data_IF_815726153877
#
_entry.id   IF_815726153877
#
_cell.length_a   1.000
_cell.length_b   1.000
_cell.length_c   1.000
_cell.angle_alpha   90.00
_cell.angle_beta   90.00
_cell.angle_gamma   90.00
#
_symmetry.space_group_name_H-M   'P 1'
#
loop_
_entity.id
_entity.type
_entity.pdbx_description
1 polymer ?
#
# COMPACT_ATOMS: atom_id res chain seq x y z
N UNK A 1 -6.83 0.75 -30.90
CA UNK A 1 -5.66 0.66 -29.42
C UNK A 1 -5.46 2.62 -29.30
N UNK A 2 -6.08 2.83 -27.93
CA UNK A 2 -5.20 3.79 -27.15
C UNK A 2 -4.31 3.65 -26.85
N UNK A 3 -3.34 4.27 -27.34
CA UNK A 3 -1.59 4.25 -26.57
C UNK A 3 -2.20 4.54 -25.11
N UNK A 4 -1.26 3.66 -24.07
CA UNK A 4 -1.26 4.18 -22.57
C UNK A 4 0.03 5.18 -22.17
N UNK A 5 -1.21 6.27 -22.18
CA UNK A 5 -0.54 7.71 -21.91
C UNK A 5 0.54 7.80 -20.59
N UNK A 6 0.29 6.90 -19.86
CA UNK A 6 1.08 6.33 -18.48
C UNK A 6 2.90 6.30 -19.13
N UNK A 7 3.91 6.59 -18.47
CA UNK A 7 4.66 6.23 -17.94
C UNK A 7 5.02 4.50 -17.49
N UNK A 8 6.10 3.47 -17.00
CA UNK A 8 6.23 2.82 -16.64
C UNK A 8 6.45 3.04 -15.16
N UNK A 9 6.61 4.00 -14.89
CA UNK A 9 7.01 3.94 -13.08
C UNK A 9 6.24 5.13 -12.23
N UNK A 10 4.39 4.40 -12.90
CA UNK A 10 3.78 5.31 -11.81
C UNK A 10 3.97 5.01 -9.70
N UNK A 11 4.53 3.73 -9.83
CA UNK A 11 4.71 4.02 -8.39
C UNK A 11 5.85 5.34 -8.02
N UNK A 12 6.66 5.57 -8.72
CA UNK A 12 7.88 6.73 -8.82
C UNK A 12 7.02 7.89 -8.98
N UNK A 13 6.15 8.08 -9.41
CA UNK A 13 5.12 9.34 -9.88
C UNK A 13 4.34 9.39 -7.96
N UNK A 14 4.12 8.48 -7.70
CA UNK A 14 2.81 8.70 -6.39
C UNK A 14 4.10 8.21 -5.36
N UNK A 15 4.83 7.91 -5.44
CA UNK A 15 6.01 8.95 -4.22
C UNK A 15 6.68 9.73 -4.47
N UNK A 16 7.17 10.39 -5.25
CA UNK A 16 6.98 12.33 -5.47
C UNK A 16 5.28 12.82 -4.46
N UNK A 17 4.55 12.23 -4.94
CA UNK A 17 3.10 12.89 -4.23
C UNK A 17 3.06 12.47 -2.53
N UNK A 18 3.67 11.66 -2.38
CA UNK A 18 4.31 10.89 -1.19
C UNK A 18 4.91 12.35 -0.47
N UNK A 19 6.06 12.37 -0.79
CA UNK A 19 6.84 13.02 -0.43
C UNK A 19 6.50 14.66 -0.08
N UNK A 20 5.26 15.08 -0.55
CA UNK A 20 4.67 15.86 -0.31
C UNK A 20 3.77 15.57 0.66
N UNK A 21 3.50 14.88 1.12
CA UNK A 21 3.25 14.79 2.77
C UNK A 21 4.34 14.71 4.04
N UNK A 22 4.39 15.54 4.72
CA UNK A 22 5.75 15.43 5.88
C UNK A 22 5.30 14.61 6.89
N UNK A 23 5.69 13.51 5.98
CA UNK A 23 5.87 12.42 6.98
C UNK A 23 7.45 12.34 7.54
N UNK A 24 7.27 12.52 8.87
CA UNK A 24 8.93 12.13 9.66
C UNK A 24 8.51 10.90 10.89
N UNK A 25 9.53 9.77 10.42
CA UNK A 25 9.50 8.43 10.73
C UNK A 25 8.25 8.11 10.35
N UNK A 26 7.20 7.90 11.31
CA UNK A 26 5.74 6.87 10.88
C UNK A 26 4.61 7.77 11.77
N UNK A 27 5.48 9.22 11.40
CA UNK A 27 3.90 10.25 12.00
C UNK A 27 3.85 11.64 11.16
N UNK A 28 2.66 11.76 10.91
CA UNK A 28 2.55 13.47 10.20
C UNK A 28 2.82 14.27 10.86
N UNK A 29 3.98 15.47 10.57
CA UNK A 29 4.19 16.60 11.17
C UNK A 29 3.07 17.72 11.37
N UNK A 30 2.06 17.19 10.97
CA UNK A 30 0.75 18.51 11.66
C UNK A 30 0.12 18.25 12.43
N UNK A 31 -0.05 17.17 13.12
CA UNK A 31 -0.99 16.92 14.18
C UNK A 31 -0.75 16.19 15.20
N UNK A 32 -1.18 16.77 16.23
CA UNK A 32 -1.88 16.10 17.90
C UNK A 32 -3.43 15.23 17.29
N UNK A 33 -3.08 14.05 16.74
CA UNK A 33 -4.15 12.93 16.89
C UNK A 33 -5.82 13.28 16.42
N UNK A 34 -6.43 13.11 15.51
CA UNK A 34 -7.78 12.70 15.08
C UNK A 34 -8.11 12.80 13.72
N UNK A 35 -7.62 13.75 12.94
CA UNK A 35 -7.52 14.78 12.01
C UNK A 35 -6.36 14.35 10.63
N UNK A 36 -5.59 12.97 10.46
CA UNK A 36 -4.18 13.13 10.02
C UNK A 36 -4.75 12.47 9.01
N UNK A 37 -6.06 11.46 8.31
CA UNK A 37 -6.18 11.05 7.21
C UNK A 37 -6.98 12.56 6.59
N UNK A 38 -7.32 13.21 7.21
CA UNK A 38 -8.48 14.19 6.08
C UNK A 38 -7.31 16.04 6.01
N UNK A 39 -6.10 15.85 6.51
CA UNK A 39 -5.30 16.91 6.21
C UNK A 39 -4.98 17.68 5.44
N UNK A 40 -5.30 18.69 4.43
CA UNK A 40 -4.41 18.96 3.30
C UNK A 40 -3.27 18.74 3.25
N UNK A 41 -2.33 18.48 2.27
CA UNK A 41 -1.12 19.03 2.30
C UNK A 41 -0.83 19.11 1.16
N UNK A 42 -0.15 20.45 0.72
CA UNK A 42 0.25 21.73 -0.22
C UNK A 42 1.03 20.74 -1.04
N UNK A 43 0.92 20.61 -2.46
CA UNK A 43 1.77 19.70 -3.55
C UNK A 43 2.82 20.72 -3.95
N UNK A 44 3.78 20.87 -4.16
CA UNK A 44 4.96 21.35 -4.18
C UNK A 44 5.09 21.33 -5.07
N UNK A 45 5.84 20.31 -6.18
CA UNK A 45 6.26 19.65 -6.94
C UNK A 45 5.12 19.91 -8.53
N UNK A 46 5.95 20.47 -9.41
CA UNK A 46 5.02 20.15 -10.77
C UNK A 46 4.65 18.97 -11.38
N UNK A 47 6.06 18.19 -11.19
CA UNK A 47 5.42 16.89 -11.57
C UNK A 47 4.25 16.15 -11.05
N UNK A 48 4.04 16.36 -9.65
CA UNK A 48 3.19 15.74 -8.53
C UNK A 48 1.81 16.24 -8.91
N UNK A 49 1.47 17.46 -9.26
CA UNK A 49 0.56 18.15 -10.01
C UNK A 49 0.00 17.59 -11.10
N UNK A 50 1.15 17.37 -12.17
CA UNK A 50 0.60 17.39 -13.51
C UNK A 50 0.20 15.57 -13.59
N UNK A 51 0.98 14.66 -12.78
CA UNK A 51 0.30 13.79 -12.23
C UNK A 51 -0.88 13.55 -11.59
N UNK A 52 -1.25 14.11 -11.16
CA UNK A 52 -2.95 14.21 -10.40
C UNK A 52 -3.46 14.62 -11.52
N UNK A 53 -3.30 15.41 -12.13
CA UNK A 53 -3.99 15.89 -13.41
C UNK A 53 -4.43 14.75 -14.27
N UNK A 54 -3.22 14.26 -14.59
CA UNK A 54 -3.45 12.68 -15.47
C UNK A 54 -4.64 11.96 -15.09
N UNK A 55 -4.52 11.55 -13.67
CA UNK A 55 -5.05 10.77 -13.37
C UNK A 55 -6.55 11.16 -12.94
N UNK A 56 -6.90 12.65 -13.44
CA UNK A 56 -8.21 13.03 -13.11
C UNK A 56 -8.66 14.13 -11.86
N UNK A 57 -7.58 14.19 -11.69
CA UNK A 57 -7.63 15.35 -10.21
C UNK A 57 -6.92 16.46 -10.20
N UNK A 58 -7.32 17.71 -10.22
CA UNK A 58 -6.94 18.79 -10.61
C UNK A 58 -7.14 19.60 -9.01
N UNK A 59 -5.93 19.15 -8.50
CA UNK A 59 -6.04 19.96 -7.37
C UNK A 59 -4.14 20.14 -6.94
N UNK A 60 -4.14 21.35 -6.09
CA UNK A 60 -3.00 21.91 -5.44
C UNK A 60 -2.28 20.91 -3.99
N UNK A 61 -3.50 20.51 -3.36
CA UNK A 61 -3.30 19.57 -2.29
C UNK A 61 -3.85 18.36 -2.31
N UNK A 62 -3.28 17.62 -1.30
CA UNK A 62 -4.08 16.29 -1.15
C UNK A 62 -3.59 15.82 0.49
N UNK A 63 -5.05 14.83 0.76
CA UNK A 63 -5.06 14.18 2.26
C UNK A 63 -4.23 12.83 2.15
N UNK A 64 -4.08 12.38 3.03
CA UNK A 64 -3.81 10.78 3.73
C UNK A 64 -4.67 9.60 2.93
N UNK A 65 -6.25 10.54 3.53
CA UNK A 65 -7.44 9.54 2.76
C UNK A 65 -7.45 9.51 0.85
N UNK A 66 -7.25 10.87 0.48
CA UNK A 66 -7.40 11.24 -0.67
C UNK A 66 -6.79 10.30 -1.36
N UNK A 67 -5.06 9.96 -1.30
CA UNK A 67 -4.19 9.05 -1.66
C UNK A 67 -4.37 7.97 -1.55
N UNK A 68 -4.46 7.53 -0.11
CA UNK A 68 -4.92 5.79 0.11
C UNK A 68 -6.12 5.50 -1.05
N UNK A 69 -7.22 6.55 -1.36
CA UNK A 69 -8.25 6.26 -1.94
C UNK A 69 -7.36 6.18 -3.59
N UNK A 70 -6.81 6.96 -3.98
CA UNK A 70 -6.02 6.75 -5.00
C UNK A 70 -5.39 5.89 -5.50
N UNK A 71 -4.30 5.24 -4.68
CA UNK A 71 -3.47 3.86 -4.37
C UNK A 71 -4.66 2.72 -4.56
N UNK A 72 -6.05 2.57 -3.88
CA UNK A 72 -6.87 1.51 -4.00
C UNK A 72 -7.21 1.10 -5.60
N UNK A 73 -7.60 2.71 -6.04
CA UNK A 73 -8.29 3.01 -7.40
C UNK A 73 -7.30 1.87 -8.42
N UNK A 74 -6.00 2.57 -8.23
CA UNK A 74 -4.97 1.98 -9.10
C UNK A 74 -4.58 0.28 -9.25
N UNK A 75 -4.63 0.01 -7.79
CA UNK A 75 -4.07 -1.08 -7.53
C UNK A 75 -5.62 -1.90 -7.67
N UNK A 76 -6.85 -2.05 -8.08
CA UNK A 76 -8.40 -2.74 -8.24
C UNK A 76 -7.90 -2.24 -9.57
N UNK A 77 -7.65 -1.62 -10.42
CA UNK A 77 -7.32 -1.66 -12.15
C UNK A 77 -7.02 -2.92 -12.72
N UNK A 78 -7.19 -4.24 -13.48
CA UNK A 78 -6.30 -4.94 -13.79
C UNK A 78 -5.08 -4.38 -14.84
N UNK A 79 -5.03 -2.97 -15.58
CA UNK A 79 -4.28 -2.94 -16.31
C UNK A 79 -3.25 -2.42 -15.48
N UNK A 80 -3.06 -2.17 -14.22
CA UNK A 80 -2.17 -1.09 -13.66
C UNK A 80 -1.76 -2.36 -12.50
N UNK A 81 -2.33 -2.80 -11.91
CA UNK A 81 -2.40 -3.99 -10.56
C UNK A 81 -1.05 -4.87 -11.29
N UNK A 82 -1.13 -5.31 -12.30
CA UNK A 82 -0.93 -6.69 -13.50
C UNK A 82 1.13 -5.69 -13.04
N UNK A 83 1.49 -4.42 -13.40
CA UNK A 83 2.86 -3.96 -14.38
C UNK A 83 2.82 -3.51 -12.23
N UNK A 84 2.23 -3.09 -11.57
CA UNK A 84 2.59 -2.99 -9.94
C UNK A 84 3.57 -4.36 -9.48
N UNK A 85 2.27 -5.23 -9.72
CA UNK A 85 3.22 -6.43 -9.19
C UNK A 85 4.63 -6.88 -9.81
N UNK A 86 4.59 -6.55 -11.02
CA UNK A 86 5.63 -6.69 -12.24
C UNK A 86 6.75 -6.19 -11.70
N UNK A 87 6.40 -5.02 -11.15
CA UNK A 87 7.72 -3.96 -11.08
C UNK A 87 8.41 -4.41 -9.69
N UNK A 88 7.18 -4.48 -8.22
CA UNK A 88 7.36 -4.93 -7.29
C UNK A 88 8.32 -6.59 -7.57
N UNK A 89 8.04 -7.28 -7.87
CA UNK A 89 8.27 -8.61 -8.12
C UNK A 89 9.82 -8.79 -8.96
N UNK A 90 9.90 -8.15 -9.95
CA UNK A 90 11.10 -7.90 -10.77
C UNK A 90 12.33 -7.42 -10.16
N UNK A 91 12.28 -6.85 -9.01
CA UNK A 91 13.06 -6.53 -8.39
C UNK A 91 13.76 -7.22 -6.82
N UNK A 92 12.55 -8.52 -7.00
CA UNK A 92 12.92 -9.68 -6.05
C UNK A 92 13.58 -10.34 -6.39
N UNK A 93 13.54 -11.08 -8.22
CA UNK A 93 13.90 -11.82 -8.38
C UNK A 93 16.01 -12.11 -8.39
N UNK A 94 16.14 -11.03 -7.97
CA UNK A 94 17.59 -10.86 -7.91
C UNK A 94 18.20 -11.37 -6.62
N UNK A 95 17.82 -11.39 -5.54
CA UNK A 95 18.10 -12.01 -4.05
C UNK A 95 17.36 -13.37 -4.31
N UNK A 96 18.20 -14.03 -3.44
CA UNK A 96 17.93 -15.91 -3.19
C UNK A 96 17.87 -15.86 -1.76
N UNK A 97 16.26 -15.42 -0.92
CA UNK A 97 16.44 -15.40 0.62
C UNK A 97 15.81 -17.16 0.79
N UNK A 98 16.17 -17.11 1.97
CA UNK A 98 15.64 -18.46 2.74
C UNK A 98 14.04 -18.47 3.11
N UNK A 99 13.69 -17.14 3.47
CA UNK A 99 12.04 -17.34 3.52
C UNK A 99 11.87 -16.63 2.11
N UNK A 100 10.33 -16.77 2.06
CA UNK A 100 9.85 -16.41 0.74
C UNK A 100 9.58 -15.17 0.91
N UNK A 101 10.56 -14.42 0.48
CA UNK A 101 10.49 -13.13 0.21
C UNK A 101 9.10 -12.02 -0.38
N UNK A 102 8.46 -12.80 -1.13
CA UNK A 102 7.34 -12.38 -1.64
C UNK A 102 6.07 -12.60 -0.70
N UNK A 103 6.24 -13.23 0.82
CA UNK A 103 5.26 -13.20 1.42
C UNK A 103 5.35 -11.71 2.73
N UNK A 104 6.71 -10.85 2.74
CA UNK A 104 6.52 -10.12 3.42
C UNK A 104 5.73 -8.83 3.62
N UNK A 105 5.61 -8.54 2.50
CA UNK A 105 4.57 -7.53 2.46
C UNK A 105 3.38 -7.77 2.03
N UNK A 106 3.06 -8.96 2.14
CA UNK A 106 1.44 -9.65 2.01
C UNK A 106 1.49 -9.74 4.05
N UNK A 107 2.31 -10.33 4.83
CA UNK A 107 2.52 -10.34 5.57
C UNK A 107 1.81 -9.20 6.39
N UNK A 108 2.53 -8.35 6.19
CA UNK A 108 2.31 -7.21 6.39
C UNK A 108 0.76 -6.44 6.58
N UNK A 109 0.37 -6.64 5.67
CA UNK A 109 -1.35 -6.39 5.09
C UNK A 109 -1.96 -7.87 5.91
N UNK A 110 -1.73 -8.73 5.86
CA UNK A 110 -2.63 -9.48 7.25
C UNK A 110 -2.54 -9.38 8.54
N UNK A 111 -1.35 -8.61 8.78
CA UNK A 111 -1.44 -8.33 10.18
C UNK A 111 -1.76 -6.62 10.85
N UNK A 112 -1.81 -6.23 9.41
CA UNK A 112 -2.25 -4.59 9.54
C UNK A 112 -4.03 -4.80 9.70
N UNK A 113 -4.35 -5.75 8.45
CA UNK A 113 -6.31 -5.61 8.40
C UNK A 113 -6.65 -6.91 9.99
N UNK A 114 -5.59 -7.19 10.50
CA UNK A 114 -6.25 -7.73 12.41
C UNK A 114 -6.10 -7.04 13.24
N UNK A 115 -5.35 -5.71 12.56
CA UNK A 115 -5.07 -4.75 14.00
C UNK A 115 -3.89 -5.44 14.88
N UNK A 116 -3.07 -5.89 14.02
CA UNK A 116 -1.57 -6.70 14.77
C UNK A 116 -0.48 -5.86 14.47
N UNK A 117 -0.21 -4.22 14.89
CA UNK A 117 0.19 -3.29 14.37
C UNK A 117 1.53 -3.57 14.83
N UNK A 118 2.02 -4.16 15.77
CA UNK A 118 3.46 -4.57 16.35
C UNK A 118 4.13 -5.89 14.82
N UNK A 119 2.90 -6.82 14.59
CA UNK A 119 3.85 -7.95 13.79
C UNK A 119 3.60 -7.31 12.30
N UNK A 120 2.73 -6.18 12.30
CA UNK A 120 2.65 -5.41 10.69
C UNK A 120 3.78 -4.09 10.37
N UNK A 121 4.51 -3.60 11.29
CA UNK A 121 5.63 -3.30 11.96
C UNK A 121 7.01 -3.78 11.42
N UNK A 122 6.98 -4.82 12.19
CA UNK A 122 7.61 -6.05 11.80
C UNK A 122 7.71 -6.26 10.54
N UNK A 123 6.87 -6.70 9.97
CA UNK A 123 7.09 -7.40 8.89
C UNK A 123 6.88 -6.19 7.90
N UNK A 124 7.15 -5.19 7.51
CA UNK A 124 7.31 -3.69 6.88
C UNK A 124 8.48 -3.42 7.14
N UNK A 125 9.18 -3.63 8.48
CA UNK A 125 10.86 -3.47 8.56
C UNK A 125 11.74 -4.52 7.43
N UNK A 126 11.19 -4.91 7.49
CA UNK A 126 11.83 -6.49 6.82
C UNK A 126 11.66 -6.49 5.44
N UNK A 127 10.53 -6.03 4.97
CA UNK A 127 10.18 -5.77 3.91
C UNK A 127 10.71 -4.46 3.25
N UNK A 128 11.16 -3.25 3.72
CA UNK A 128 11.85 -1.99 3.57
C UNK A 128 13.38 -2.93 3.12
N UNK A 129 14.23 -3.55 3.95
CA UNK A 129 15.30 -3.53 4.00
C UNK A 129 15.67 -4.89 2.87
N UNK A 130 14.68 -5.75 2.66
CA UNK A 130 14.72 -7.31 1.85
C UNK A 130 14.41 -6.72 0.13
N UNK A 131 12.86 -5.73 0.20
CA UNK A 131 12.40 -5.47 -0.91
C UNK A 131 12.68 -4.71 -1.57
N UNK A 132 13.53 -3.85 -0.83
CA UNK A 132 14.43 -2.06 -1.54
C UNK A 132 12.54 -1.80 -1.61
N UNK A 133 12.05 -1.30 -0.80
CA UNK A 133 10.57 -0.99 -0.92
C UNK A 133 10.90 0.80 -0.68
N UNK A 134 10.84 1.75 -1.51
CA UNK A 134 10.93 3.03 -1.65
C UNK A 134 10.79 3.56 -0.17
N UNK A 135 11.08 4.69 0.06
CA UNK A 135 11.42 5.19 1.02
C UNK A 135 9.67 5.79 1.55
N UNK A 136 9.30 6.73 0.43
CA UNK A 136 7.94 7.60 0.54
C UNK A 136 7.00 6.34 1.05
N UNK A 137 6.97 5.18 0.25
CA UNK A 137 5.96 4.09 0.25
C UNK A 137 6.48 3.59 1.56
N UNK A 138 7.62 3.28 2.31
CA UNK A 138 8.29 2.64 3.81
C UNK A 138 7.19 3.51 5.12
N UNK A 139 7.39 4.73 4.77
CA UNK A 139 7.07 5.33 5.46
C UNK A 139 5.72 6.05 5.31
N UNK A 140 4.70 6.24 4.52
CA UNK A 140 3.32 5.99 4.43
C UNK A 140 2.83 4.68 5.07
N UNK A 141 2.90 3.49 4.30
CA UNK A 141 2.89 1.85 5.47
C UNK A 141 2.58 2.17 6.94
N UNK A 142 4.09 2.63 7.69
CA UNK A 142 4.84 2.57 8.30
C UNK A 142 3.72 3.98 9.24
N UNK A 143 3.29 4.75 8.64
CA UNK A 143 2.49 5.49 9.43
C UNK A 143 0.84 5.12 9.65
N UNK A 144 0.51 4.56 8.33
CA UNK A 144 -1.29 3.72 8.49
C UNK A 144 -0.94 2.40 9.91
N UNK A 145 0.08 2.16 10.08
CA UNK A 145 -0.03 0.57 11.02
C UNK A 145 0.44 1.43 12.30
N UNK A 146 1.53 2.53 12.57
CA UNK A 146 2.31 3.23 13.82
C UNK A 146 0.98 4.14 14.72
N UNK A 147 -0.18 4.84 13.48
CA UNK A 147 -1.25 5.33 13.86
C UNK A 147 -2.39 4.82 14.02
N UNK A 148 -2.65 3.62 13.49
CA UNK A 148 -3.64 2.25 13.95
C UNK A 148 -4.79 3.20 13.17
N UNK A 149 -4.27 3.28 11.48
CA UNK A 149 -4.99 3.89 10.69
C UNK A 149 -5.85 2.84 9.80
N UNK A 150 -5.56 1.54 9.96
CA UNK A 150 -6.32 0.68 9.34
C UNK A 150 -7.64 0.12 10.17
N UNK A 151 -8.44 1.00 11.11
CA UNK A 151 -9.69 0.69 11.60
C UNK A 151 -10.79 1.95 10.23
N UNK A 152 -10.29 2.99 9.80
CA UNK A 152 -10.72 3.53 9.09
C UNK A 152 -10.85 2.79 7.64
N UNK A 153 -11.97 3.11 6.94
CA UNK A 153 -12.73 2.29 5.91
C UNK A 153 -11.85 2.24 4.76
N UNK A 154 -11.58 3.89 4.16
CA UNK A 154 -10.47 4.10 3.10
C UNK A 154 -9.17 3.56 2.94
N UNK A 155 -8.80 3.02 4.33
CA UNK A 155 -7.20 2.57 4.55
C UNK A 155 -7.59 1.18 4.54
N UNK A 156 -8.39 0.49 4.73
CA UNK A 156 -8.86 -1.14 4.78
C UNK A 156 -8.61 -1.58 3.50
N UNK A 157 -9.67 -0.60 2.79
CA UNK A 157 -9.65 -0.97 1.32
C UNK A 157 -8.39 -1.03 0.50
N UNK A 158 -7.08 0.22 0.80
CA UNK A 158 -6.02 0.18 0.26
C UNK A 158 -5.28 -0.97 0.72
N UNK A 159 -4.92 -1.24 2.00
CA UNK A 159 -4.41 -2.78 2.42
C UNK A 159 -5.12 -3.98 2.00
N UNK A 160 -6.14 -4.04 1.54
CA UNK A 160 -6.85 -4.91 1.24
C UNK A 160 -6.64 -5.73 -0.29
N UNK A 161 -6.70 -4.20 -0.86
CA UNK A 161 -6.23 -4.33 -2.40
C UNK A 161 -4.37 -4.68 -2.37
N UNK A 162 -3.78 -4.22 -1.73
CA UNK A 162 -2.07 -4.43 -1.56
C UNK A 162 -1.76 -5.67 -1.18
N UNK A 163 -3.06 -6.29 0.31
CA UNK A 163 -2.56 -7.73 0.13
C UNK A 163 -2.64 -8.68 -0.99
N UNK A 164 -4.03 -8.46 -1.90
CA UNK A 164 -4.16 -9.20 -2.57
C UNK A 164 -3.76 -9.37 -3.86
N UNK A 165 -2.70 -8.11 -4.30
CA UNK A 165 -1.78 -8.12 -5.12
C UNK A 165 -0.58 -8.63 -4.69
N UNK A 166 0.16 -8.43 -3.35
CA UNK A 166 1.17 -8.85 -3.26
C UNK A 166 1.11 -10.22 -3.01
N UNK A 167 -0.12 -10.97 -2.33
CA UNK A 167 -0.78 -12.31 -2.68
C UNK A 167 0.71 -13.34 -2.87
N UNK A 168 0.96 -14.20 -2.60
CA UNK A 168 2.12 -15.17 -3.19
C UNK A 168 1.02 -16.37 -3.91
N UNK A 169 1.28 -16.88 -4.99
CA UNK A 169 0.53 -17.68 -5.74
C UNK A 169 0.34 -18.73 -5.03
N UNK A 170 1.68 -19.32 -4.13
CA UNK A 170 1.12 -20.69 -2.92
C UNK A 170 0.57 -19.89 -1.43
N UNK A 171 0.31 -18.70 -1.59
CA UNK A 171 -0.21 -18.15 -0.29
C UNK A 171 -1.54 -18.97 0.17
N UNK A 172 -2.56 -19.22 -0.01
CA UNK A 172 -3.81 -20.27 -0.15
C UNK A 172 -3.42 -21.50 0.38
N UNK A 173 -2.15 -22.20 -0.19
CA UNK A 173 -1.68 -23.59 0.01
C UNK A 173 -1.06 -23.61 1.10
N UNK A 174 -0.81 -22.11 1.77
CA UNK A 174 -0.20 -22.07 3.37
C UNK A 174 -0.75 -22.37 4.17
N UNK A 175 -2.37 -22.03 4.04
CA UNK A 175 -3.37 -21.86 5.20
C UNK A 175 -3.42 -23.46 5.99
N UNK A 176 -2.71 -24.22 5.67
CA UNK A 176 -2.60 -25.59 6.03
C UNK A 176 -1.07 -25.69 6.85
N UNK A 177 0.18 -24.78 6.83
CA UNK A 177 1.24 -25.07 6.82
C UNK A 177 1.32 -24.02 8.55
N UNK A 178 0.99 -22.80 8.58
CA UNK A 178 0.70 -22.20 9.26
C UNK A 178 -0.37 -21.92 10.46
N UNK A 179 -0.15 -21.99 11.84
CA UNK A 179 -1.46 -21.68 12.95
C UNK A 179 -2.33 -20.76 12.23
N UNK A 180 -3.61 -21.65 13.36
CA UNK A 180 -4.79 -20.36 12.86
C UNK A 180 -4.96 -19.39 13.28
N UNK A 181 -3.66 -18.68 13.74
CA UNK A 181 -3.25 -16.87 13.63
C UNK A 181 -3.42 -16.67 12.29
N UNK A 182 -2.59 -17.18 11.48
CA UNK A 182 -2.47 -17.43 9.95
C UNK A 182 -3.74 -16.99 8.94
N UNK A 183 -4.10 -18.25 9.35
CA UNK A 183 -5.81 -18.71 8.83
C UNK A 183 -6.61 -17.61 9.29
N UNK A 184 -6.97 -17.30 10.65
CA UNK A 184 -7.90 -16.39 10.86
C UNK A 184 -7.64 -14.71 10.05
N UNK A 185 -6.18 -14.28 9.59
CA UNK A 185 -5.85 -12.93 9.00
C UNK A 185 -5.89 -13.26 7.89
N UNK A 186 -6.37 -14.67 6.85
CA UNK A 186 -6.21 -14.82 5.61
C UNK A 186 -7.99 -14.67 5.41
N UNK A 187 -8.64 -15.47 6.39
CA UNK A 187 -9.69 -15.23 6.54
C UNK A 187 -10.79 -13.69 6.57
N UNK A 188 -10.08 -12.93 7.25
CA UNK A 188 -10.50 -11.63 7.11
C UNK A 188 -10.32 -10.80 5.90
N UNK A 189 -9.02 -11.10 5.71
CA UNK A 189 -8.75 -10.52 3.81
C UNK A 189 -9.90 -11.13 3.18
N UNK A 190 -9.80 -12.27 3.07
CA UNK A 190 -11.36 -13.11 2.18
C UNK A 190 -12.23 -12.56 2.15
N UNK A 191 -12.59 -12.19 3.48
CA UNK A 191 -14.07 -11.14 3.69
C UNK A 191 -13.95 -9.79 3.19
N UNK A 192 -13.00 -9.29 3.11
CA UNK A 192 -12.88 -7.98 3.03
C UNK A 192 -12.48 -7.38 1.49
N UNK A 193 -12.01 -8.99 0.43
CA UNK A 193 -11.99 -8.61 -0.61
C UNK A 193 -13.13 -8.73 -1.64
N UNK A 194 -13.82 -9.50 -1.23
CA UNK A 194 -15.21 -10.06 -1.20
C UNK A 194 -16.34 -8.26 -1.39
N UNK A 195 -16.40 -8.11 0.01
CA UNK A 195 -16.78 -6.62 -0.10
C UNK A 195 -16.36 -5.18 -0.89
N UNK A 196 -14.82 -5.08 -1.11
CA UNK A 196 -14.09 -3.89 -2.05
C UNK A 196 -14.85 -4.75 -3.56
N UNK A 197 -14.44 -5.99 -3.86
CA UNK A 197 -15.02 -6.17 -5.22
C UNK A 197 -16.57 -6.02 -5.32
N UNK A 198 -17.14 -5.86 -5.00
CA UNK A 198 -18.63 -5.15 -4.81
C UNK A 198 -18.41 -4.04 -4.88
N UNK A 199 -17.95 -2.74 -4.94
CA UNK A 199 -16.87 -1.35 -4.66
C UNK A 199 -16.82 -0.95 -6.29
N UNK A 200 -15.74 -1.66 -6.95
CA UNK A 200 -15.48 -1.23 -8.10
C UNK A 200 -15.26 -2.83 -9.17
#
# INVERSE_FOLDING_TARGET
>A
MKESVFSPDIFQELAYVIQDIPIVGFKVQTMHNASILDSEFGISKDESIEFLKKIGYDTDSISVRKLVQLFTKLLMDDRWGYLIIEQIYTKLRKINPSYPIEYLLFDYCLAELNEDYTDALLYLAHAYHILDLDNSFYLLLGTLAKEELAKDNDVKEFVTALARLSMPVSASSHKELFGETYVKRFDILDDMWQKLGKKY
#
